data_IF_551360177931
#
_entry.id   IF_551360177931
#
_cell.length_a   1.000
_cell.length_b   1.000
_cell.length_c   1.000
_cell.angle_alpha   90.00
_cell.angle_beta   90.00
_cell.angle_gamma   90.00
#
_symmetry.space_group_name_H-M   'P 1'
#
loop_
_entity.id
_entity.type
_entity.pdbx_description
1 polymer ?
#
# COMPACT_ATOMS: atom_id res chain seq x y z
N UNK A 1 6.28 -23.68 -18.24
CA UNK A 1 6.69 -25.44 -17.67
C UNK A 1 5.88 -26.11 -17.48
N UNK A 2 5.96 -27.14 -17.69
CA UNK A 2 5.38 -28.37 -16.95
C UNK A 2 5.75 -29.24 -16.03
N UNK A 3 7.17 -29.02 -15.84
CA UNK A 3 8.29 -29.28 -14.38
C UNK A 3 7.85 -28.40 -13.50
N UNK A 4 7.87 -29.54 -12.30
CA UNK A 4 7.35 -29.12 -11.39
C UNK A 4 8.53 -29.29 -9.93
N UNK A 5 9.94 -29.74 -10.74
CA UNK A 5 10.87 -29.88 -9.74
C UNK A 5 11.84 -28.37 -9.94
N UNK A 6 11.66 -27.80 -10.41
CA UNK A 6 12.21 -26.80 -10.34
C UNK A 6 12.61 -25.75 -9.03
N UNK A 7 13.40 -25.64 -9.01
CA UNK A 7 14.11 -24.95 -7.68
C UNK A 7 14.28 -23.10 -7.83
N UNK A 8 15.16 -22.36 -7.28
CA UNK A 8 15.93 -21.05 -7.94
C UNK A 8 15.95 -20.83 -8.82
N UNK A 9 15.84 -19.95 -9.73
CA UNK A 9 16.08 -19.85 -11.12
C UNK A 9 16.80 -18.63 -11.04
N UNK A 10 16.78 -17.97 -12.58
CA UNK A 10 17.73 -17.02 -12.58
C UNK A 10 16.26 -16.33 -13.14
N UNK A 11 16.66 -14.90 -13.30
CA UNK A 11 15.08 -13.99 -12.79
C UNK A 11 15.31 -13.31 -14.40
N UNK A 12 16.37 -13.50 -15.07
CA UNK A 12 16.93 -12.85 -16.44
C UNK A 12 16.09 -13.79 -17.37
N UNK A 13 15.51 -14.67 -17.01
CA UNK A 13 14.59 -15.67 -17.77
C UNK A 13 15.12 -16.09 -19.28
N UNK A 14 16.36 -16.13 -19.72
CA UNK A 14 16.94 -16.16 -20.65
C UNK A 14 17.34 -15.01 -21.78
N UNK A 15 17.21 -13.60 -21.33
CA UNK A 15 17.70 -12.49 -21.85
C UNK A 15 19.25 -12.57 -22.23
N UNK A 16 18.94 -12.78 -24.23
CA UNK A 16 20.30 -12.71 -24.28
C UNK A 16 21.20 -11.76 -23.67
N UNK A 17 22.74 -12.27 -23.50
CA UNK A 17 23.66 -11.62 -22.92
C UNK A 17 24.40 -11.30 -24.35
N UNK A 18 23.91 -10.68 -25.77
CA UNK A 18 24.60 -9.67 -26.83
C UNK A 18 24.74 -8.80 -26.23
N UNK A 19 26.23 -8.30 -26.67
CA UNK A 19 26.61 -6.68 -26.91
C UNK A 19 25.66 -5.65 -27.68
N UNK A 20 25.08 -6.47 -28.66
CA UNK A 20 24.47 -5.81 -29.77
C UNK A 20 23.19 -5.27 -28.84
N UNK A 21 22.55 -6.09 -27.92
CA UNK A 21 21.18 -5.78 -27.43
C UNK A 21 21.15 -5.01 -25.91
N UNK A 22 19.80 -5.07 -25.53
CA UNK A 22 19.98 -3.94 -24.49
C UNK A 22 20.74 -4.54 -22.84
N UNK A 23 21.72 -4.46 -22.24
CA UNK A 23 22.43 -4.92 -21.22
C UNK A 23 21.34 -5.39 -19.94
N UNK A 24 21.97 -6.39 -19.92
CA UNK A 24 21.51 -7.48 -18.50
C UNK A 24 21.72 -6.49 -17.47
N UNK A 25 21.57 -5.88 -17.04
CA UNK A 25 22.49 -5.08 -15.97
C UNK A 25 21.78 -5.08 -14.65
N UNK A 26 21.59 -6.55 -14.37
CA UNK A 26 21.14 -6.77 -12.64
C UNK A 26 21.22 -8.15 -12.95
N UNK A 27 21.42 -8.19 -11.40
CA UNK A 27 21.09 -10.01 -10.94
C UNK A 27 19.78 -9.99 -10.01
N UNK A 28 19.22 -11.09 -10.15
CA UNK A 28 17.79 -11.83 -10.07
C UNK A 28 18.06 -12.90 -10.05
N UNK A 29 16.86 -13.34 -8.61
CA UNK A 29 17.00 -14.67 -8.08
C UNK A 29 15.33 -14.51 -7.94
N UNK A 30 14.94 -15.80 -8.64
CA UNK A 30 12.78 -15.98 -8.27
C UNK A 30 13.15 -17.71 -7.68
N UNK A 31 11.97 -17.58 -7.15
CA UNK A 31 10.82 -19.17 -7.83
C UNK A 31 10.14 -19.27 -8.66
N UNK A 32 9.59 -19.66 -9.52
CA UNK A 32 8.54 -20.15 -10.49
C UNK A 32 7.35 -20.29 -9.39
N UNK A 33 6.53 -19.24 -10.01
CA UNK A 33 5.45 -18.44 -8.62
C UNK A 33 4.45 -19.61 -8.56
N UNK A 34 3.99 -20.50 -9.54
CA UNK A 34 3.44 -21.92 -9.24
C UNK A 34 4.17 -22.88 -8.24
N UNK A 35 5.23 -23.07 -8.44
CA UNK A 35 5.74 -23.96 -7.60
C UNK A 35 5.86 -23.15 -5.99
N UNK A 36 6.59 -22.02 -5.72
CA UNK A 36 6.00 -21.25 -4.72
C UNK A 36 4.87 -21.60 -3.81
N UNK A 37 3.81 -21.56 -4.72
CA UNK A 37 2.20 -21.41 -3.87
C UNK A 37 2.54 -22.69 -3.60
N UNK A 38 2.65 -23.96 -4.42
CA UNK A 38 2.35 -25.31 -4.22
C UNK A 38 2.94 -25.42 -2.85
N UNK A 39 4.39 -25.37 -2.65
CA UNK A 39 4.86 -25.18 -1.33
C UNK A 39 4.79 -24.70 -0.34
N UNK A 40 4.20 -23.57 -0.31
CA UNK A 40 3.81 -22.38 0.65
C UNK A 40 2.23 -23.22 1.33
N UNK A 41 1.56 -23.66 0.54
CA UNK A 41 0.45 -24.15 0.56
C UNK A 41 0.55 -25.99 1.37
N UNK A 42 1.96 -26.50 1.09
CA UNK A 42 1.85 -27.69 1.43
C UNK A 42 2.82 -27.32 2.98
N UNK A 43 3.24 -26.47 3.45
CA UNK A 43 3.40 -26.17 3.96
C UNK A 43 2.10 -25.75 5.30
N UNK A 44 1.10 -25.54 4.82
CA UNK A 44 0.30 -25.13 5.29
C UNK A 44 -0.87 -26.74 5.92
N UNK A 45 -0.06 -27.67 5.52
CA UNK A 45 -0.87 -28.65 5.29
C UNK A 45 -1.62 -28.73 6.89
N UNK A 46 -1.07 -29.26 8.15
CA UNK A 46 -1.51 -29.49 9.06
C UNK A 46 -2.78 -28.40 9.75
N UNK A 47 -2.75 -26.79 9.37
CA UNK A 47 -3.45 -26.32 9.86
C UNK A 47 -4.70 -25.93 9.40
N UNK A 48 -4.63 -26.36 7.87
CA UNK A 48 -5.75 -26.67 6.99
C UNK A 48 -6.61 -27.67 7.11
N UNK A 49 -5.68 -28.81 7.54
CA UNK A 49 -6.48 -29.89 7.97
C UNK A 49 -6.91 -30.16 9.37
N UNK A 50 -6.54 -29.22 10.58
CA UNK A 50 -7.05 -28.98 11.54
C UNK A 50 -8.39 -27.74 11.39
N UNK A 51 -8.24 -26.98 10.48
CA UNK A 51 -9.36 -25.97 10.03
C UNK A 51 -10.57 -27.00 9.63
N UNK A 52 -10.54 -27.41 8.97
CA UNK A 52 -11.08 -29.26 8.24
C UNK A 52 -11.78 -29.84 9.21
N UNK A 53 -11.34 -30.19 10.25
CA UNK A 53 -11.91 -30.98 11.35
C UNK A 53 -12.28 -30.02 12.08
N UNK A 54 -12.65 -28.76 12.47
CA UNK A 54 -12.82 -27.97 13.65
C UNK A 54 -14.29 -27.52 12.77
N UNK A 55 -14.25 -27.15 11.52
CA UNK A 55 -15.66 -26.78 10.73
C UNK A 55 -16.64 -28.14 10.39
N UNK A 56 -16.26 -29.27 10.57
CA UNK A 56 -16.87 -30.31 10.52
C UNK A 56 -16.98 -31.20 8.76
N UNK A 57 -15.92 -30.03 7.82
CA UNK A 57 -15.32 -30.40 6.35
C UNK A 57 -14.78 -31.62 6.62
N UNK A 58 -14.12 -32.34 7.05
CA UNK A 58 -13.37 -33.52 6.99
C UNK A 58 -13.88 -34.70 6.49
N UNK A 59 -15.00 -34.94 6.64
CA UNK A 59 -15.87 -35.99 6.08
C UNK A 59 -16.47 -35.83 4.53
N UNK A 60 -16.70 -34.56 4.32
CA UNK A 60 -17.63 -34.05 3.22
C UNK A 60 -16.51 -34.41 1.98
N UNK A 61 -17.30 -34.85 0.82
CA UNK A 61 -16.63 -34.69 -0.79
C UNK A 61 -15.92 -33.69 -0.93
N UNK A 62 -15.74 -32.90 -0.35
CA UNK A 62 -15.10 -31.29 -1.03
C UNK A 62 -13.70 -31.24 -0.86
N UNK A 63 -13.22 -32.25 -1.92
CA UNK A 63 -12.08 -32.25 -2.62
C UNK A 63 -11.98 -31.22 -3.84
N UNK A 64 -13.21 -30.52 -3.87
CA UNK A 64 -13.02 -29.67 -4.84
C UNK A 64 -13.89 -28.37 -4.26
N UNK A 65 -13.37 -27.19 -4.63
CA UNK A 65 -13.80 -25.68 -4.41
C UNK A 65 -12.71 -25.17 -2.87
N UNK A 66 -11.91 -25.21 -3.02
CA UNK A 66 -10.99 -24.47 -2.02
C UNK A 66 -10.54 -23.41 -2.97
N UNK A 67 -10.38 -22.26 -2.37
CA UNK A 67 -10.51 -21.00 -2.62
C UNK A 67 -9.06 -20.10 -1.90
N UNK A 68 -7.98 -19.93 -2.06
CA UNK A 68 -6.80 -19.50 -1.50
C UNK A 68 -6.90 -17.73 -2.09
N UNK A 69 -6.60 -16.83 -0.86
CA UNK A 69 -6.52 -15.66 -0.67
C UNK A 69 -5.33 -15.15 -0.64
N UNK A 70 -4.69 -14.82 -1.48
CA UNK A 70 -3.22 -14.67 -1.65
C UNK A 70 -2.85 -12.48 -1.75
N UNK A 71 -2.37 -12.46 -0.60
CA UNK A 71 -1.47 -11.04 -0.94
C UNK A 71 -0.17 -10.65 -1.52
N UNK A 72 -0.13 -10.17 -1.89
CA UNK A 72 1.06 -9.67 -3.90
C UNK A 72 1.91 -8.25 -2.38
N UNK A 73 2.82 -8.29 -2.64
CA UNK A 73 3.68 -7.27 -2.23
C UNK A 73 4.57 -6.80 -3.05
N UNK A 74 5.27 -6.19 -2.77
CA UNK A 74 6.32 -5.46 -3.91
C UNK A 74 7.14 -4.28 -3.10
N UNK A 75 8.41 -4.21 -3.07
CA UNK A 75 9.31 -2.54 -2.62
C UNK A 75 10.81 -2.80 -2.51
N UNK A 76 10.65 -1.59 -2.94
CA UNK A 76 12.18 -1.13 -3.48
C UNK A 76 13.10 -0.41 -2.24
N UNK A 77 13.84 -1.38 -1.57
CA UNK A 77 14.88 -0.96 -0.54
C UNK A 77 16.20 -0.16 -1.22
N UNK A 78 16.86 1.11 -0.65
CA UNK A 78 18.25 1.89 -0.93
C UNK A 78 18.84 1.52 0.19
N UNK A 79 20.28 1.85 -0.38
CA UNK A 79 21.40 2.06 0.67
C UNK A 79 21.82 0.13 0.30
N UNK A 80 21.58 -0.20 -0.45
CA UNK A 80 22.27 -1.90 -0.71
C UNK A 80 23.78 -1.51 -1.38
N UNK A 81 25.10 -2.03 -0.26
CA UNK A 81 26.02 -1.56 -1.08
C UNK A 81 26.42 -2.20 -1.94
N UNK A 82 27.13 -2.36 -3.29
CA UNK A 82 27.41 -3.18 -4.39
C UNK A 82 28.96 -3.83 -3.41
N UNK A 83 29.01 -5.50 -4.12
CA UNK A 83 30.33 -6.00 -3.65
C UNK A 83 31.26 -5.64 -4.88
N UNK A 84 32.31 -5.95 -4.10
CA UNK A 84 33.25 -6.04 -5.63
C UNK A 84 33.42 -7.82 -6.30
N UNK A 85 33.30 -7.30 -7.75
CA UNK A 85 33.14 -9.01 -7.67
C UNK A 85 33.67 -9.19 -9.44
N UNK A 86 33.13 -10.31 -10.29
CA UNK A 86 33.87 -10.33 -11.74
C UNK A 86 32.42 -9.31 -12.58
N UNK A 87 31.63 -8.55 -12.34
CA UNK A 87 30.21 -8.41 -13.04
C UNK A 87 29.43 -8.60 -12.50
N UNK A 88 28.48 -8.28 -13.59
CA UNK A 88 28.27 -6.68 -13.91
C UNK A 88 27.92 -5.72 -12.83
N UNK A 89 27.94 -4.40 -13.47
CA UNK A 89 27.98 -3.37 -12.20
C UNK A 89 26.62 -3.37 -12.16
N UNK A 90 26.13 -2.79 -10.63
CA UNK A 90 24.65 -3.49 -10.35
C UNK A 90 24.46 -1.63 -9.65
N UNK A 91 23.45 -1.70 -9.61
CA UNK A 91 22.50 -0.17 -9.02
C UNK A 91 22.62 -0.65 -6.99
N UNK A 92 22.96 0.49 -6.87
CA UNK A 92 23.26 0.24 -5.03
C UNK A 92 21.71 0.41 -4.26
N UNK A 93 20.30 -0.40 -5.04
CA UNK A 93 19.47 -0.56 -4.73
C UNK A 93 18.54 -1.62 -5.24
N UNK A 94 17.55 -2.68 -4.62
CA UNK A 94 17.22 -3.49 -4.60
C UNK A 94 15.86 -3.95 -4.44
N UNK A 95 15.12 -4.22 -5.07
CA UNK A 95 13.70 -4.69 -5.25
C UNK A 95 13.23 -6.29 -4.52
N UNK A 96 12.33 -6.10 -3.92
CA UNK A 96 11.64 -7.58 -3.75
C UNK A 96 10.54 -7.79 -3.58
N UNK A 97 9.93 -8.92 -3.95
CA UNK A 97 8.61 -9.34 -4.41
C UNK A 97 8.29 -10.39 -3.75
N UNK A 98 7.17 -10.20 -2.74
CA UNK A 98 6.97 -11.19 -1.96
C UNK A 98 5.58 -11.84 -2.01
N UNK A 99 5.02 -12.53 -1.36
CA UNK A 99 3.45 -13.10 -1.16
C UNK A 99 3.01 -13.33 0.52
N UNK A 100 1.86 -13.39 0.51
CA UNK A 100 1.47 -14.39 1.73
C UNK A 100 0.13 -14.94 1.66
N UNK A 101 -0.23 -16.42 2.31
CA UNK A 101 -1.66 -16.58 1.99
C UNK A 101 -2.04 -16.43 2.73
N UNK A 102 -3.39 -15.14 2.48
CA UNK A 102 -3.93 -14.84 4.05
C UNK A 102 -5.41 -15.64 4.70
N UNK A 103 -5.68 -16.68 3.52
CA UNK A 103 -7.03 -17.52 4.07
C UNK A 103 -7.04 -18.49 3.37
N UNK A 104 -7.95 -19.60 3.68
CA UNK A 104 -8.15 -20.57 2.89
C UNK A 104 -9.69 -20.89 3.23
N UNK A 105 -10.49 -21.00 2.24
CA UNK A 105 -11.81 -21.51 2.37
C UNK A 105 -12.22 -22.58 1.67
N UNK A 106 -13.12 -23.44 1.76
CA UNK A 106 -13.61 -24.40 1.07
C UNK A 106 -15.55 -23.92 0.51
N UNK A 107 -15.79 -24.07 -0.47
CA UNK A 107 -17.35 -24.20 -0.47
C UNK A 107 -17.83 -25.08 0.05
N UNK A 108 -19.12 -25.18 0.77
CA UNK A 108 -19.62 -25.96 1.37
C UNK A 108 -20.73 -26.60 -0.01
N UNK A 109 -21.08 -28.02 0.40
CA UNK A 109 -22.47 -28.45 -0.69
C UNK A 109 -23.28 -28.43 -0.50
N UNK A 110 -23.90 -28.54 0.54
CA UNK A 110 -25.31 -27.92 1.19
C UNK A 110 -25.84 -27.11 0.88
N UNK A 111 -25.19 -26.00 1.44
CA UNK A 111 -25.67 -24.17 0.85
C UNK A 111 -24.87 -23.75 0.05
N UNK A 112 -23.74 -23.88 -0.81
CA UNK A 112 -22.73 -22.84 -1.24
C UNK A 112 -21.99 -22.04 -1.22
N UNK A 113 -22.07 -21.83 0.52
CA UNK A 113 -21.26 -20.72 0.79
C UNK A 113 -20.20 -21.33 1.46
N UNK A 114 -18.89 -20.43 1.58
CA UNK A 114 -17.69 -20.57 1.47
C UNK A 114 -17.04 -20.43 3.08
N UNK A 115 -16.88 -21.23 3.07
CA UNK A 115 -15.87 -22.04 5.05
C UNK A 115 -14.79 -21.31 5.10
N UNK A 116 -14.52 -20.40 5.75
CA UNK A 116 -13.15 -20.28 5.84
C UNK A 116 -12.29 -21.25 7.06
N UNK A 117 -11.87 -21.97 6.49
CA UNK A 117 -11.04 -23.12 7.46
C UNK A 117 -9.16 -22.21 7.92
N UNK A 118 -8.85 -21.53 7.23
CA UNK A 118 -7.44 -20.63 7.52
C UNK A 118 -7.38 -19.16 7.23
N UNK A 119 -7.08 -18.77 8.76
CA UNK A 119 -6.51 -17.52 8.34
C UNK A 119 -5.26 -16.91 9.55
N UNK A 120 -4.44 -16.02 8.13
CA UNK A 120 -3.28 -15.58 9.27
C UNK A 120 -3.04 -14.65 9.92
N UNK A 121 -3.10 -15.12 11.30
CA UNK A 121 -3.16 -14.78 12.52
C UNK A 121 -2.42 -13.58 12.72
N UNK A 122 -1.31 -13.45 11.93
CA UNK A 122 -0.74 -12.37 11.82
C UNK A 122 -0.10 -11.88 10.70
N UNK A 123 -0.92 -10.99 9.82
CA UNK A 123 -0.53 -10.89 8.17
C UNK A 123 0.25 -9.66 8.11
N UNK A 124 1.24 -8.98 9.37
CA UNK A 124 2.00 -8.28 9.50
C UNK A 124 3.10 -8.30 9.71
N UNK A 125 3.41 -9.93 9.91
CA UNK A 125 4.78 -10.52 10.50
C UNK A 125 5.17 -11.18 9.15
N UNK A 126 6.86 -10.70 9.49
CA UNK A 126 7.94 -11.20 8.62
C UNK A 126 7.99 -12.48 8.65
N UNK A 127 7.04 -13.27 9.13
CA UNK A 127 7.60 -14.74 8.97
C UNK A 127 6.27 -15.48 8.39
N UNK A 128 5.43 -14.69 8.11
CA UNK A 128 4.05 -14.87 7.04
C UNK A 128 4.42 -14.46 5.77
N UNK A 129 5.38 -13.53 5.48
CA UNK A 129 5.52 -12.97 4.45
C UNK A 129 6.85 -13.31 3.26
N UNK A 130 6.49 -14.62 2.12
CA UNK A 130 7.51 -15.65 1.58
C UNK A 130 7.96 -14.93 0.17
N UNK A 131 9.64 -14.60 0.24
CA UNK A 131 9.72 -13.98 -0.99
C UNK A 131 10.06 -15.06 -1.97
N UNK A 132 9.43 -14.39 -3.07
CA UNK A 132 9.31 -14.61 -4.29
C UNK A 132 10.95 -14.21 -5.49
N UNK A 133 10.71 -13.28 -5.61
CA UNK A 133 11.83 -12.51 -6.53
C UNK A 133 12.68 -11.49 -5.70
N UNK A 134 13.81 -11.44 -5.82
CA UNK A 134 14.94 -10.64 -5.34
C UNK A 134 16.24 -9.85 -6.58
N UNK A 135 15.73 -8.77 -6.84
CA UNK A 135 16.97 -8.06 -7.70
C UNK A 135 17.02 -6.80 -7.38
N UNK A 136 18.55 -6.60 -8.33
CA UNK A 136 19.43 -5.82 -8.03
C UNK A 136 18.61 -4.11 -8.99
N UNK A 137 17.85 -3.64 -8.82
CA UNK A 137 17.54 -2.65 -9.70
C UNK A 137 16.70 -1.56 -9.10
N UNK A 138 16.42 -0.60 -9.55
CA UNK A 138 16.36 0.97 -9.31
C UNK A 138 15.02 0.93 -9.24
N UNK A 139 13.53 0.97 -8.41
CA UNK A 139 12.31 0.76 -8.67
C UNK A 139 11.88 1.75 -9.79
N UNK A 140 12.70 2.94 -10.18
CA UNK A 140 12.59 3.86 -10.96
C UNK A 140 12.71 3.96 -12.62
N UNK A 141 13.41 2.39 -12.45
CA UNK A 141 14.18 1.97 -14.11
C UNK A 141 13.09 1.03 -14.54
N UNK A 142 12.09 1.47 -14.96
CA UNK A 142 10.62 0.86 -15.35
C UNK A 142 11.34 -0.46 -16.65
N UNK A 143 12.30 0.11 -17.49
CA UNK A 143 12.81 -1.05 -18.08
C UNK A 143 13.04 -2.41 -17.53
N UNK A 144 13.85 -2.00 -16.68
CA UNK A 144 14.51 -3.39 -15.47
C UNK A 144 13.53 -3.70 -14.87
N UNK A 145 12.54 -3.24 -14.59
CA UNK A 145 11.43 -3.66 -13.37
C UNK A 145 10.90 -4.53 -14.11
N UNK A 146 10.47 -3.77 -15.36
CA UNK A 146 9.33 -4.57 -16.16
C UNK A 146 9.86 -6.00 -16.82
N UNK A 147 10.85 -5.82 -17.19
CA UNK A 147 11.70 -7.04 -17.48
C UNK A 147 11.59 -8.10 -16.69
N UNK A 148 12.29 -8.21 -15.68
CA UNK A 148 12.28 -8.76 -14.13
C UNK A 148 11.04 -10.05 -13.87
N UNK A 149 10.08 -8.54 -13.97
CA UNK A 149 8.53 -8.92 -12.95
C UNK A 149 7.77 -9.61 -14.46
N UNK A 150 8.10 -9.25 -15.28
CA UNK A 150 6.99 -9.52 -16.72
C UNK A 150 6.46 -11.21 -16.53
N UNK A 151 8.04 -11.98 -16.30
CA UNK A 151 7.36 -13.80 -16.09
C UNK A 151 6.73 -13.89 -14.73
N UNK A 152 6.54 -13.04 -13.67
CA UNK A 152 5.85 -12.88 -12.76
C UNK A 152 4.53 -12.76 -12.92
N UNK A 153 4.46 -11.89 -13.39
CA UNK A 153 2.61 -11.15 -14.32
C UNK A 153 2.21 -12.07 -15.13
N UNK A 154 2.64 -12.90 -15.86
CA UNK A 154 2.53 -13.95 -17.22
C UNK A 154 2.40 -15.24 -15.93
N UNK A 155 3.05 -15.57 -15.31
CA UNK A 155 2.65 -16.74 -14.49
C UNK A 155 1.11 -16.24 -13.67
N UNK A 156 1.17 -15.15 -12.54
CA UNK A 156 -0.10 -14.88 -11.80
C UNK A 156 -1.10 -14.87 -12.68
N UNK A 157 -0.94 -14.42 -14.00
CA UNK A 157 -2.42 -14.11 -14.98
C UNK A 157 -2.65 -15.05 -15.10
N UNK A 158 -1.87 -16.27 -15.79
CA UNK A 158 -2.64 -17.64 -16.03
C UNK A 158 -2.94 -18.32 -15.12
N UNK A 159 -2.26 -18.04 -13.80
CA UNK A 159 -2.97 -19.06 -12.14
C UNK A 159 -4.70 -18.62 -12.11
N UNK A 160 -5.24 -17.53 -12.57
CA UNK A 160 -6.29 -17.18 -12.20
C UNK A 160 -7.10 -17.78 -13.00
N UNK A 161 -7.23 -18.42 -14.07
CA UNK A 161 -7.79 -19.53 -14.91
C UNK A 161 -7.82 -20.73 -14.69
N UNK A 162 -6.35 -20.89 -14.05
CA UNK A 162 -6.51 -22.30 -13.77
C UNK A 162 -6.65 -22.77 -12.60
N UNK A 163 -7.08 -24.46 -11.99
CA UNK A 163 -7.06 -25.04 -10.99
C UNK A 163 -5.59 -25.68 -10.62
N UNK A 164 -4.88 -25.57 -8.89
CA UNK A 164 -4.27 -25.89 -8.34
C UNK A 164 -4.75 -27.40 -8.29
N UNK A 165 -3.97 -28.91 -8.48
CA UNK A 165 -4.81 -29.70 -8.36
C UNK A 165 -3.37 -30.46 -7.13
N UNK A 166 -3.76 -30.37 -5.61
CA UNK A 166 -2.62 -31.03 -4.58
C UNK A 166 -2.53 -31.96 -3.83
N UNK A 167 -1.82 -32.73 -3.33
CA UNK A 167 -2.45 -33.77 -2.41
C UNK A 167 -2.02 -33.08 -1.20
N UNK A 168 -2.63 -33.09 -0.30
CA UNK A 168 -2.97 -32.65 0.89
C UNK A 168 -4.25 -33.66 1.93
N UNK A 169 -3.77 -33.89 2.74
CA UNK A 169 -4.10 -35.18 4.09
C UNK A 169 -4.13 -36.16 3.47
N UNK A 170 -3.22 -37.00 2.44
CA UNK A 170 -3.18 -38.33 1.74
C UNK A 170 -3.88 -37.97 0.75
N UNK A 171 -4.82 -37.02 0.60
CA UNK A 171 -6.07 -36.68 -0.67
C UNK A 171 -5.82 -35.78 -1.92
N UNK A 172 -6.05 -35.61 -3.42
CA UNK A 172 -5.82 -34.45 -3.95
C UNK A 172 -6.68 -33.87 -3.83
N UNK A 173 -6.41 -32.54 -3.70
CA UNK A 173 -7.33 -31.55 -3.58
C UNK A 173 -7.50 -30.31 -4.56
N UNK A 174 -8.36 -29.73 -4.87
CA UNK A 174 -8.68 -28.46 -5.76
C UNK A 174 -8.76 -27.11 -5.47
N UNK A 175 -7.31 -26.13 -5.79
CA UNK A 175 -7.41 -24.93 -5.36
C UNK A 175 -7.75 -24.15 -6.28
N UNK A 176 -8.16 -23.05 -5.48
CA UNK A 176 -8.41 -21.45 -6.93
C UNK A 176 -7.38 -20.58 -6.12
N UNK A 177 -6.90 -19.36 -7.17
CA UNK A 177 -6.23 -18.45 -6.39
C UNK A 177 -6.91 -17.60 -6.89
N UNK A 178 -6.90 -16.42 -5.33
CA UNK A 178 -7.34 -15.06 -5.60
C UNK A 178 -6.10 -14.28 -5.10
N UNK A 179 -5.84 -13.38 -6.09
CA UNK A 179 -4.66 -12.45 -5.88
C UNK A 179 -5.11 -11.13 -5.64
N UNK A 180 -4.00 -10.54 -4.18
CA UNK A 180 -4.55 -8.97 -3.90
C UNK A 180 -3.28 -8.62 -3.99
N UNK A 181 -2.87 -7.70 -4.94
CA UNK A 181 -1.49 -6.74 -5.04
C UNK A 181 -1.79 -6.02 -4.14
N UNK A 182 -1.92 -5.29 -2.61
CA UNK A 182 -1.94 -5.04 -1.66
C UNK A 182 -0.45 -4.27 -1.06
N UNK A 183 0.06 -4.94 -0.89
CA UNK A 183 1.79 -4.46 -0.10
C UNK A 183 1.89 -3.74 -1.18
N UNK A 184 2.28 -1.92 -1.42
CA UNK A 184 2.71 -1.78 -2.28
C UNK A 184 2.74 -0.29 -1.53
N UNK A 185 3.90 0.38 -1.92
CA UNK A 185 3.44 1.90 -1.66
C UNK A 185 3.52 2.91 -2.80
N UNK A 186 2.61 4.10 -2.23
CA UNK A 186 1.96 4.84 -3.31
C UNK A 186 2.47 5.14 -4.59
N UNK A 187 4.41 5.33 -4.24
CA UNK A 187 4.71 5.18 -5.69
C UNK A 187 5.07 4.08 -6.32
N UNK A 188 5.44 2.93 -6.30
CA UNK A 188 5.08 1.36 -6.99
C UNK A 188 3.69 1.25 -7.52
N UNK A 189 2.39 1.46 -7.08
CA UNK A 189 1.69 1.75 -7.92
C UNK A 189 0.94 2.23 -8.70
N UNK A 190 1.79 3.72 -8.26
CA UNK A 190 1.60 4.30 -9.67
C UNK A 190 2.39 4.05 -10.57
N UNK A 191 3.73 3.83 -10.42
CA UNK A 191 4.64 3.25 -11.59
C UNK A 191 4.15 1.42 -12.33
N UNK A 192 3.23 0.52 -11.50
CA UNK A 192 2.84 -0.11 -12.01
C UNK A 192 1.27 0.21 -12.72
N UNK A 193 0.89 1.07 -12.39
CA UNK A 193 -0.51 1.25 -12.83
C UNK A 193 -0.38 2.63 -14.29
N UNK A 194 0.64 2.68 -14.51
CA UNK A 194 1.04 4.34 -15.29
C UNK A 194 0.20 5.10 -15.18
N UNK A 195 0.51 5.72 -13.60
CA UNK A 195 0.08 6.93 -13.86
C UNK A 195 1.23 7.60 -12.99
N UNK A 196 0.94 9.01 -13.62
CA UNK A 196 1.85 9.93 -13.03
C UNK A 196 2.35 10.20 -11.76
N UNK A 197 3.78 10.92 -11.30
CA UNK A 197 4.34 10.98 -9.86
C UNK A 197 3.62 11.42 -8.95
N UNK A 198 3.58 11.13 -7.65
CA UNK A 198 2.90 11.44 -6.56
C UNK A 198 2.74 12.98 -6.44
N UNK A 199 3.77 13.60 -6.97
CA UNK A 199 3.58 15.00 -7.00
C UNK A 199 2.71 16.05 -7.92
N UNK A 200 2.01 15.07 -9.02
CA UNK A 200 0.97 15.14 -9.73
C UNK A 200 -0.17 16.44 -9.62
N UNK A 201 -0.80 16.76 -10.45
CA UNK A 201 -2.31 17.30 -10.53
C UNK A 201 -3.17 15.74 -9.48
N UNK A 202 -2.82 14.90 -10.09
CA UNK A 202 -3.80 14.00 -9.86
C UNK A 202 -3.44 13.26 -8.58
N UNK A 203 -4.33 12.72 -7.51
CA UNK A 203 -3.58 13.05 -6.36
C UNK A 203 -3.83 11.40 -5.72
N UNK A 204 -4.62 11.20 -6.29
CA UNK A 204 -5.99 9.87 -6.50
C UNK A 204 -5.22 8.48 -6.66
N UNK A 205 -4.90 7.68 -6.21
CA UNK A 205 -4.46 6.01 -7.41
C UNK A 205 -5.70 5.66 -7.53
N UNK A 206 -7.25 6.59 -6.47
CA UNK A 206 -8.07 5.40 -6.43
C UNK A 206 -9.38 6.63 -7.04
N UNK A 207 -8.99 7.37 -7.40
CA UNK A 207 -9.93 8.46 -7.65
C UNK A 207 -9.91 9.66 -8.75
N UNK A 208 -10.14 10.14 -9.40
CA UNK A 208 -9.93 10.97 -10.46
C UNK A 208 -9.91 12.58 -10.19
N UNK A 209 -9.97 13.14 -8.87
CA UNK A 209 -9.98 14.23 -8.35
C UNK A 209 -8.49 14.69 -8.19
N UNK A 210 -8.61 15.73 -9.04
CA UNK A 210 -7.24 16.67 -9.08
C UNK A 210 -7.06 17.36 -7.34
N UNK A 211 -5.46 18.01 -7.40
CA UNK A 211 -5.40 18.44 -5.93
C UNK A 211 -6.29 19.61 -5.03
N UNK A 212 -6.58 20.44 -6.25
CA UNK A 212 -7.04 21.89 -5.64
C UNK A 212 -8.84 21.43 -5.43
N UNK A 213 -9.36 20.42 -6.64
CA UNK A 213 -10.74 19.99 -6.21
C UNK A 213 -10.89 18.74 -4.75
N UNK A 214 -9.50 18.08 -4.73
CA UNK A 214 -9.94 17.24 -3.23
C UNK A 214 -9.47 18.14 -1.91
N UNK A 215 -8.89 19.54 -2.59
CA UNK A 215 -8.46 20.21 -1.13
C UNK A 215 -10.33 20.83 -0.95
N UNK A 216 -11.48 21.56 -2.34
CA UNK A 216 -12.40 21.90 -2.14
C UNK A 216 -13.60 20.89 -1.37
N UNK A 217 -13.26 19.93 -1.52
CA UNK A 217 -14.03 19.18 -1.65
C UNK A 217 -13.41 17.45 -1.18
N UNK A 218 -13.24 17.20 0.63
CA UNK A 218 -12.30 16.50 0.94
C UNK A 218 -12.69 15.19 1.58
N UNK A 219 -14.27 15.11 1.66
CA UNK A 219 -14.78 13.32 1.90
C UNK A 219 -15.54 12.67 0.94
N UNK A 220 -16.06 14.20 0.20
CA UNK A 220 -16.76 13.05 -1.08
C UNK A 220 -16.77 12.83 -2.16
N UNK A 221 -15.64 11.27 -1.90
CA UNK A 221 -15.61 11.10 -3.72
C UNK A 221 -15.69 9.42 -3.74
N UNK A 222 -15.53 8.84 -4.64
CA UNK A 222 -15.66 7.42 -4.92
C UNK A 222 -14.46 6.74 -5.48
N UNK A 223 -14.18 5.69 -5.76
CA UNK A 223 -13.64 4.86 -5.77
C UNK A 223 -13.85 4.62 -7.83
N UNK A 224 -13.17 5.29 -8.35
CA UNK A 224 -13.25 5.52 -9.88
C UNK A 224 -12.45 4.14 -10.86
N UNK A 225 -10.86 4.46 -10.90
CA UNK A 225 -9.67 3.86 -11.07
C UNK A 225 -9.60 1.92 -10.72
N UNK A 226 -9.94 1.51 -12.01
CA UNK A 226 -9.25 0.09 -11.64
C UNK A 226 -8.14 -0.25 -13.29
N UNK A 227 -7.73 -1.23 -13.07
CA UNK A 227 -6.73 -1.69 -13.75
C UNK A 227 -6.85 -1.73 -15.44
N UNK A 228 -8.19 -2.47 -15.70
CA UNK A 228 -8.77 -2.37 -16.91
C UNK A 228 -8.97 -1.30 -17.49
N UNK A 229 -9.56 -0.12 -16.42
CA UNK A 229 -10.00 1.85 -16.70
C UNK A 229 -8.60 2.17 -17.23
N UNK A 230 -7.95 1.65 -16.09
CA UNK A 230 -6.08 2.42 -16.70
C UNK A 230 -5.67 2.10 -18.05
N UNK A 231 -5.86 0.79 -18.23
CA UNK A 231 -5.43 0.27 -20.03
C UNK A 231 -6.09 1.09 -21.06
N UNK A 232 -7.18 1.22 -20.70
CA UNK A 232 -8.06 1.74 -21.91
C UNK A 232 -7.66 2.86 -21.63
N UNK A 233 -7.83 3.88 -20.89
CA UNK A 233 -7.08 5.14 -20.55
C UNK A 233 -5.55 5.23 -21.27
N UNK A 234 -5.08 4.50 -21.06
CA UNK A 234 -3.37 4.24 -21.95
C UNK A 234 -3.80 4.62 -23.06
N UNK A 235 -4.51 3.53 -24.16
CA UNK A 235 -4.99 3.77 -25.05
C UNK A 235 -5.24 4.94 -25.73
N UNK A 236 -6.24 5.77 -25.10
CA UNK A 236 -6.66 6.78 -25.56
C UNK A 236 -5.73 7.91 -25.60
N UNK A 237 -4.67 7.75 -24.64
CA UNK A 237 -3.59 8.69 -24.08
C UNK A 237 -2.44 7.99 -25.58
N UNK A 238 -1.77 7.34 -25.83
CA UNK A 238 -1.04 6.63 -27.06
C UNK A 238 -1.70 6.96 -28.18
N UNK A 239 -2.92 7.05 -28.80
CA UNK A 239 -3.76 7.14 -29.60
C UNK A 239 -4.37 8.48 -30.41
N UNK A 240 -4.53 9.20 -28.93
CA UNK A 240 -5.11 10.53 -29.22
C UNK A 240 -5.93 10.31 -30.42
N UNK A 241 -7.61 9.93 -30.33
CA UNK A 241 -8.34 10.02 -31.09
C UNK A 241 -9.27 11.09 -31.65
N UNK A 242 -8.89 12.29 -30.24
CA UNK A 242 -9.57 13.63 -30.15
C UNK A 242 -8.51 14.66 -31.43
N UNK A 243 -7.47 14.34 -31.38
CA UNK A 243 -6.31 15.49 -31.88
C UNK A 243 -6.71 16.67 -30.95
N UNK A 244 -6.75 16.30 -28.88
CA UNK A 244 -6.62 17.21 -28.38
C UNK A 244 -4.87 17.35 -28.22
N UNK A 245 -4.82 18.89 -27.64
CA UNK A 245 -3.47 19.38 -27.15
C UNK A 245 -2.75 18.35 -26.10
N UNK A 246 -1.50 18.68 -25.24
CA UNK A 246 -1.29 17.80 -24.39
C UNK A 246 -1.76 17.82 -22.91
N UNK A 247 -2.18 19.22 -22.92
CA UNK A 247 -2.98 19.43 -21.55
C UNK A 247 -4.15 18.66 -21.54
N UNK A 248 -5.25 19.10 -22.83
CA UNK A 248 -6.33 18.03 -22.94
C UNK A 248 -6.57 16.78 -22.62
N UNK A 249 -5.47 16.44 -23.12
CA UNK A 249 -5.55 14.98 -23.57
C UNK A 249 -5.06 14.63 -22.09
N UNK A 250 -3.78 15.38 -21.21
CA UNK A 250 -3.77 14.45 -20.11
C UNK A 250 -5.11 15.09 -19.14
N UNK A 251 -5.82 15.89 -19.30
CA UNK A 251 -6.80 15.94 -18.70
C UNK A 251 -7.76 14.55 -18.75
N UNK A 252 -8.02 14.24 -19.92
CA UNK A 252 -9.46 13.55 -20.26
C UNK A 252 -8.85 11.93 -20.05
N UNK A 253 -7.68 12.11 -19.76
CA UNK A 253 -6.92 10.54 -19.23
C UNK A 253 -6.58 10.34 -17.92
N UNK A 254 -7.04 11.41 -17.30
CA UNK A 254 -6.80 12.27 -15.88
C UNK A 254 -5.06 11.34 -14.94
N UNK A 255 -4.46 12.52 -16.36
CA UNK A 255 -2.99 11.26 -15.92
C UNK A 255 -2.38 10.28 -16.00
N UNK A 256 -3.06 9.06 -16.66
CA UNK A 256 -2.48 7.75 -17.04
C UNK A 256 -1.50 8.19 -18.40
N UNK A 257 -0.48 8.36 -18.42
CA UNK A 257 0.32 8.47 -19.21
C UNK A 257 1.53 7.02 -19.55
N UNK A 258 1.23 6.57 -19.13
CA UNK A 258 2.08 4.94 -19.04
C UNK A 258 1.37 4.00 -18.97
N UNK A 259 1.79 2.66 -19.22
CA UNK A 259 0.82 1.72 -20.18
C UNK A 259 0.82 0.74 -18.76
N UNK A 260 -0.13 0.73 -18.15
CA UNK A 260 0.30 -0.70 -16.79
C UNK A 260 0.27 -2.05 -17.26
N UNK A 261 1.10 -2.38 -16.57
CA UNK A 261 1.72 -3.96 -16.60
C UNK A 261 1.17 -4.91 -15.52
N UNK A 262 0.85 -4.89 -14.42
CA UNK A 262 0.64 -5.23 -13.28
C UNK A 262 -0.98 -4.66 -12.79
N UNK A 263 -1.84 -5.74 -12.24
CA UNK A 263 -2.55 -5.24 -11.99
C UNK A 263 -2.76 -4.84 -10.23
N UNK A 264 -3.46 -3.70 -9.89
CA UNK A 264 -3.00 -4.00 -8.35
C UNK A 264 -4.41 -3.93 -8.10
N UNK A 265 -4.17 -3.88 -6.34
CA UNK A 265 -6.02 -4.06 -5.40
C UNK A 265 -6.04 -1.95 -5.34
N UNK A 266 -7.21 -1.73 -5.76
CA UNK A 266 -7.69 -0.43 -5.62
C UNK A 266 -8.06 0.20 -3.91
N UNK A 267 -6.90 0.06 -2.99
CA UNK A 267 -6.86 -0.06 -1.57
C UNK A 267 -5.59 1.37 -1.32
N UNK A 268 -5.65 1.17 -0.06
CA UNK A 268 -4.28 1.86 0.70
C UNK A 268 -4.12 1.15 1.86
N UNK A 269 -2.35 1.46 1.41
CA UNK A 269 -1.06 1.14 2.52
C UNK A 269 -1.39 1.40 3.90
N UNK A 270 -1.93 0.91 4.63
CA UNK A 270 -2.01 1.45 6.14
C UNK A 270 -0.43 1.71 6.74
N UNK A 271 0.39 1.28 6.27
CA UNK A 271 1.89 1.82 7.24
C UNK A 271 2.35 3.01 6.19
N UNK A 272 2.38 3.34 5.24
CA UNK A 272 2.82 4.23 4.48
C UNK A 272 1.74 5.59 4.74
N UNK A 273 0.45 5.49 5.00
CA UNK A 273 -1.04 6.80 4.99
C UNK A 273 0.18 6.86 6.48
N UNK A 274 -0.16 6.07 7.60
CA UNK A 274 0.43 6.15 9.21
C UNK A 274 1.74 7.30 8.45
N UNK A 275 2.53 6.99 8.18
CA UNK A 275 4.22 7.94 8.06
C UNK A 275 3.53 9.02 7.24
N UNK A 276 2.86 9.24 6.02
CA UNK A 276 2.02 10.30 5.87
C UNK A 276 1.59 11.21 6.16
N UNK A 277 0.62 10.53 7.11
CA UNK A 277 -0.13 11.76 7.77
C UNK A 277 0.71 11.97 9.07
N UNK A 278 1.61 10.93 9.87
CA UNK A 278 2.19 11.86 10.66
C UNK A 278 3.26 13.03 10.53
N UNK A 279 3.84 12.65 8.98
CA UNK A 279 4.74 13.95 8.58
C UNK A 279 3.88 15.38 8.35
N UNK A 280 2.76 14.86 7.76
CA UNK A 280 1.81 15.91 7.73
C UNK A 280 0.99 16.44 9.16
N UNK A 281 0.80 16.24 10.12
CA UNK A 281 0.73 16.63 11.31
C UNK A 281 2.53 17.38 12.18
N UNK A 282 3.31 16.65 11.47
CA UNK A 282 4.57 17.03 12.16
C UNK A 282 4.74 18.31 11.53
N UNK A 283 4.28 18.87 10.27
CA UNK A 283 4.57 20.74 9.64
C UNK A 283 3.65 21.21 10.03
N UNK A 284 1.93 20.71 10.69
CA UNK A 284 0.69 21.20 11.07
C UNK A 284 1.79 22.12 12.60
N UNK A 285 2.30 20.89 13.23
CA UNK A 285 3.20 21.49 14.69
C UNK A 285 3.71 22.47 14.04
N UNK A 286 4.86 22.85 13.53
CA UNK A 286 5.65 23.64 13.12
C UNK A 286 5.44 24.84 12.55
N UNK A 287 4.11 24.98 11.83
CA UNK A 287 3.41 25.96 11.58
C UNK A 287 3.07 26.58 12.56
N UNK A 288 2.18 26.13 13.56
CA UNK A 288 1.53 26.23 14.75
C UNK A 288 2.62 27.02 15.76
N UNK A 289 3.64 26.70 16.44
CA UNK A 289 4.64 27.06 17.10
C UNK A 289 4.87 27.89 16.33
N UNK A 290 4.78 28.81 15.39
CA UNK A 290 5.10 29.75 13.92
C UNK A 290 4.23 30.86 13.97
N UNK A 291 2.75 30.35 14.17
CA UNK A 291 1.84 31.13 13.97
C UNK A 291 1.57 31.43 12.95
N UNK A 292 1.83 30.47 12.05
CA UNK A 292 2.21 30.58 10.57
C UNK A 292 1.11 31.73 9.62
N UNK A 293 -0.13 31.39 10.61
CA UNK A 293 -1.75 32.07 9.82
C UNK A 293 -1.68 33.48 10.12
N UNK A 294 -1.15 34.41 10.77
CA UNK A 294 -0.47 35.23 11.26
C UNK A 294 0.20 36.17 10.31
N UNK A 295 1.75 34.99 9.84
CA UNK A 295 2.73 35.32 9.26
C UNK A 295 2.95 34.35 7.91
N UNK A 296 2.02 34.66 7.18
CA UNK A 296 2.04 34.02 5.37
C UNK A 296 3.39 33.68 4.97
N UNK A 297 4.36 34.29 4.84
CA UNK A 297 5.91 33.94 4.31
C UNK A 297 7.16 34.25 5.53
N UNK A 298 7.24 32.94 6.12
CA UNK A 298 8.18 33.22 7.02
C UNK A 298 9.26 32.71 6.47
N UNK A 299 10.21 33.14 7.01
CA UNK A 299 12.04 32.80 5.94
C UNK A 299 12.48 31.40 6.92
N UNK A 300 13.62 30.95 5.89
CA UNK A 300 14.18 29.93 6.10
C UNK A 300 14.63 29.35 7.71
N UNK A 301 15.34 30.62 7.84
CA UNK A 301 15.69 30.39 9.31
C UNK A 301 14.83 30.17 10.79
N UNK A 302 13.76 30.75 10.37
CA UNK A 302 12.59 30.89 11.52
C UNK A 302 11.63 29.71 11.35
N UNK A 303 11.67 28.67 10.13
CA UNK A 303 11.23 27.53 9.89
C UNK A 303 12.05 26.53 10.51
N UNK A 304 13.66 26.80 10.41
CA UNK A 304 14.52 25.78 11.07
C UNK A 304 14.70 26.19 12.24
N UNK A 305 14.24 27.07 12.81
CA UNK A 305 14.44 27.72 14.68
C UNK A 305 12.95 26.89 15.35
N UNK A 306 11.52 26.78 14.20
CA UNK A 306 10.26 26.26 14.82
C UNK A 306 10.28 25.03 15.03
N UNK A 307 11.67 24.45 14.06
CA UNK A 307 11.63 22.59 13.92
C UNK A 307 12.80 22.15 15.16
N UNK A 308 13.51 23.12 15.09
CA UNK A 308 14.64 22.58 16.36
C UNK A 308 14.21 22.75 17.87
N UNK A 309 13.06 23.88 17.96
CA UNK A 309 12.18 23.71 18.88
C UNK A 309 11.16 22.75 19.27
N UNK A 310 10.90 22.04 18.15
CA UNK A 310 9.99 21.22 18.22
C UNK A 310 10.66 19.55 18.40
N UNK A 311 11.53 19.61 18.05
CA UNK A 311 12.65 18.68 18.03
C UNK A 311 13.10 18.60 19.62
N UNK A 312 13.53 19.71 20.09
CA UNK A 312 14.29 19.66 21.15
C UNK A 312 12.89 19.48 22.20
N UNK A 313 11.63 19.58 22.73
CA UNK A 313 10.81 19.71 23.04
C UNK A 313 10.07 18.20 23.36
N UNK A 314 10.40 17.22 22.24
CA UNK A 314 9.70 15.88 22.16
C UNK A 314 10.67 15.03 22.17
N UNK A 315 11.66 15.40 22.40
CA UNK A 315 13.22 14.77 23.05
C UNK A 315 12.92 14.73 24.51
N UNK A 316 12.55 15.83 24.99
CA UNK A 316 12.94 16.00 26.21
C UNK A 316 11.52 15.82 26.81
N UNK A 317 10.36 15.53 26.53
CA UNK A 317 9.19 15.34 27.13
C UNK A 317 9.00 13.24 26.60
N UNK A 318 9.20 13.58 25.16
CA UNK A 318 8.67 12.36 24.69
C UNK A 318 9.81 11.42 24.30
N UNK A 319 11.40 11.77 24.48
CA UNK A 319 12.12 10.58 24.32
C UNK A 319 12.51 10.35 23.22
N UNK A 320 12.12 11.75 22.11
CA UNK A 320 12.06 11.06 20.32
C UNK A 320 12.88 11.75 20.11
N UNK A 321 14.22 11.20 19.07
CA UNK A 321 14.92 11.82 18.63
C UNK A 321 14.40 12.30 17.58
N UNK A 322 15.01 13.08 16.91
CA UNK A 322 15.24 13.53 15.33
C UNK A 322 15.41 12.56 14.57
N UNK A 323 14.54 12.62 13.52
CA UNK A 323 14.64 11.93 12.10
C UNK A 323 15.22 12.57 10.71
N UNK A 324 15.92 11.99 10.32
CA UNK A 324 16.00 12.70 8.91
C UNK A 324 14.91 12.51 8.13
N UNK A 325 13.63 10.72 8.04
CA UNK A 325 13.10 10.66 7.33
C UNK A 325 12.10 9.89 8.26
N UNK A 326 10.95 10.47 8.44
CA UNK A 326 9.66 9.97 9.63
C UNK A 326 9.39 8.41 8.81
N UNK A 327 9.83 7.66 10.38
CA UNK A 327 9.27 5.96 10.12
C UNK A 327 7.97 5.72 10.93
N UNK A 328 7.46 4.59 10.75
CA UNK A 328 6.58 4.05 11.59
C UNK A 328 6.56 3.94 12.93
N UNK A 329 7.44 4.05 13.48
CA UNK A 329 8.01 4.00 15.14
C UNK A 329 7.85 5.18 15.28
N UNK A 330 8.34 6.12 14.87
CA UNK A 330 8.36 7.75 14.86
C UNK A 330 6.83 8.12 15.10
N UNK A 331 6.10 8.23 14.08
CA UNK A 331 4.80 8.31 13.64
C UNK A 331 3.65 7.36 14.86
N UNK A 332 3.66 6.41 14.82
CA UNK A 332 3.24 5.73 16.45
C UNK A 332 3.38 6.89 17.47
N UNK A 333 4.27 6.82 17.59
CA UNK A 333 4.64 7.59 18.74
C UNK A 333 4.45 9.31 19.07
N UNK A 334 4.25 9.85 17.80
CA UNK A 334 3.99 11.05 17.62
C UNK A 334 2.70 11.55 17.98
N UNK A 335 1.96 10.31 17.06
CA UNK A 335 0.15 10.36 16.94
C UNK A 335 -0.24 9.88 18.35
N UNK A 336 -0.10 10.45 19.20
CA UNK A 336 -0.71 10.46 20.72
C UNK A 336 -1.35 12.00 21.31
N UNK A 337 -2.35 11.76 22.42
CA UNK A 337 -2.63 12.67 22.80
C UNK A 337 -1.27 13.10 23.65
N UNK A 338 -0.94 12.40 24.19
CA UNK A 338 0.37 12.80 25.33
C UNK A 338 1.49 13.94 24.29
N UNK A 339 1.60 13.09 23.07
CA UNK A 339 2.40 13.83 22.34
C UNK A 339 2.09 15.53 21.41
N UNK A 340 0.60 15.34 21.32
CA UNK A 340 -0.40 16.77 21.25
C UNK A 340 0.06 17.48 22.34
N UNK A 341 -0.13 16.84 23.82
CA UNK A 341 -0.12 18.14 24.35
C UNK A 341 1.46 18.89 25.24
N UNK A 342 2.02 17.72 24.95
CA UNK A 342 3.62 18.48 24.75
C UNK A 342 4.11 19.38 23.62
N UNK A 343 3.55 18.99 22.63
CA UNK A 343 3.14 20.01 21.08
C UNK A 343 2.63 21.56 21.61
N UNK A 344 1.55 22.00 22.22
CA UNK A 344 0.43 22.74 22.58
C UNK A 344 1.48 23.52 23.83
N UNK A 345 2.63 22.86 24.38
CA UNK A 345 3.17 23.52 25.31
C UNK A 345 4.31 24.76 24.75
N UNK A 346 4.42 24.34 23.34
CA UNK A 346 4.48 25.65 22.75
C UNK A 346 4.00 27.00 22.08
N UNK A 347 3.04 26.08 21.43
CA UNK A 347 1.93 26.85 20.42
C UNK A 347 1.42 28.47 21.91
N UNK A 348 1.06 29.16 21.19
CA UNK A 348 1.04 30.40 21.75
C UNK A 348 -0.70 30.94 22.11
N UNK A 349 -1.30 30.42 21.26
CA UNK A 349 -2.43 30.55 21.56
C UNK A 349 -3.40 29.70 22.02
N UNK A 350 -4.20 29.37 22.73
CA UNK A 350 -5.16 28.50 23.49
C UNK A 350 -6.39 28.21 22.41
N UNK A 351 -6.51 29.20 22.06
CA UNK A 351 -7.77 28.74 21.14
C UNK A 351 -6.73 27.66 19.16
N UNK A 352 -5.89 27.83 19.38
CA UNK A 352 -5.06 27.08 18.33
C UNK A 352 -4.93 25.56 19.28
N UNK A 353 -4.70 25.65 20.34
CA UNK A 353 -3.99 24.86 21.36
C UNK A 353 -5.58 23.74 21.35
N UNK A 354 -6.64 23.92 21.61
CA UNK A 354 -8.06 23.04 21.51
C UNK A 354 -8.30 22.63 20.03
N UNK A 355 -7.79 23.51 19.16
CA UNK A 355 -8.22 23.04 17.64
C UNK A 355 -7.43 22.03 17.37
N UNK A 356 -6.04 22.04 17.73
CA UNK A 356 -5.26 20.71 17.21
C UNK A 356 -5.47 19.80 18.57
N UNK A 357 -6.02 19.65 19.65
CA UNK A 357 -6.49 18.34 20.42
C UNK A 357 -7.59 18.01 20.13
N UNK A 358 -8.21 19.14 19.11
CA UNK A 358 -9.54 18.65 18.68
C UNK A 358 -8.79 17.54 17.49
N UNK A 359 -8.30 18.20 16.78
CA UNK A 359 -7.82 17.82 15.20
C UNK A 359 -7.22 16.07 15.63
N UNK A 360 -6.20 16.36 16.85
CA UNK A 360 -5.76 14.86 17.14
C UNK A 360 -6.64 13.81 17.70
N UNK A 361 -7.72 14.06 18.08
CA UNK A 361 -8.82 13.32 18.63
C UNK A 361 -9.68 12.61 18.02
N UNK A 362 -9.96 13.55 16.95
CA UNK A 362 -10.56 12.90 15.79
C UNK A 362 -9.72 12.36 14.49
N UNK A 363 -8.30 11.94 14.57
CA UNK A 363 -8.14 11.61 13.93
C UNK A 363 -7.76 10.45 14.96
N UNK A 364 -7.30 10.24 15.97
CA UNK A 364 -7.21 8.68 16.55
C UNK A 364 -8.58 7.77 16.66
N UNK A 365 -10.08 8.59 16.94
CA UNK A 365 -10.91 7.65 16.56
C UNK A 365 -11.26 7.03 15.20
N UNK A 366 -10.36 7.73 13.89
CA UNK A 366 -11.00 7.36 12.90
C UNK A 366 -9.70 6.24 13.09
N UNK A 367 -8.01 6.14 13.23
CA UNK A 367 -7.11 5.45 12.73
C UNK A 367 -7.39 4.06 13.28
N UNK A 368 -7.81 3.35 13.92
CA UNK A 368 -8.17 2.26 14.33
C UNK A 368 -8.89 1.72 13.11
N UNK A 369 -9.57 2.01 12.27
CA UNK A 369 -10.35 1.85 11.67
C UNK A 369 -9.68 1.11 10.19
N UNK A 370 -8.94 1.63 10.01
CA UNK A 370 -7.47 1.28 8.61
C UNK A 370 -6.27 0.66 8.99
N UNK A 371 -6.23 0.60 10.49
CA UNK A 371 -4.97 -0.51 11.17
C UNK A 371 -5.86 -1.65 11.57
N UNK A 372 -6.61 -2.02 12.14
CA UNK A 372 -7.04 -2.83 12.41
C UNK A 372 -7.16 -4.15 11.50
N UNK A 373 -6.78 -5.47 11.63
CA UNK A 373 -7.41 -6.61 10.89
C UNK A 373 -8.20 -6.88 11.10
N UNK A 374 -9.33 -6.67 11.53
CA UNK A 374 -10.77 -6.50 11.04
C UNK A 374 -11.58 -5.46 12.15
N UNK A 375 -11.50 -4.77 11.40
CA UNK A 375 -12.32 -3.32 12.06
C UNK A 375 -13.99 -3.60 12.79
N UNK A 376 -14.94 -4.35 11.87
CA UNK A 376 -15.75 -4.54 11.91
C UNK A 376 -16.00 -5.25 13.47
N UNK A 377 -14.97 -6.00 14.18
CA UNK A 377 -15.21 -6.96 15.12
C UNK A 377 -14.36 -6.23 16.49
N UNK A 378 -12.73 -5.28 15.97
CA UNK A 378 -11.89 -4.81 16.70
C UNK A 378 -12.46 -3.94 17.19
N UNK A 379 -13.64 -2.22 16.11
CA UNK A 379 -13.83 -1.00 16.24
C UNK A 379 -14.63 -0.86 16.00
N UNK A 380 -16.42 -1.81 15.83
CA UNK A 380 -17.20 -1.58 15.21
C UNK A 380 -17.72 0.07 15.57
N UNK A 381 -17.44 0.64 16.68
CA UNK A 381 -18.23 1.96 16.84
C UNK A 381 -17.55 2.81 16.49
N UNK A 382 -16.03 2.93 15.77
CA UNK A 382 -15.00 3.58 15.22
C UNK A 382 -15.65 4.08 14.18
N UNK A 383 -15.50 2.40 13.17
CA UNK A 383 -16.02 2.07 12.06
C UNK A 383 -17.32 3.02 11.59
N UNK A 384 -18.64 2.72 12.14
CA UNK A 384 -20.07 3.25 12.15
C UNK A 384 -20.02 4.72 12.04
N UNK A 385 -18.91 5.45 12.63
CA UNK A 385 -18.49 7.00 12.94
C UNK A 385 -17.60 7.36 12.31
N UNK A 386 -17.08 6.61 11.24
CA UNK A 386 -16.42 6.92 10.61
C UNK A 386 -16.11 8.58 9.25
N UNK A 387 -17.43 8.21 8.93
CA UNK A 387 -17.90 9.11 7.74
C UNK A 387 -18.43 10.46 8.84
N UNK A 388 -18.38 10.70 9.86
CA UNK A 388 -19.07 12.01 10.88
C UNK A 388 -17.97 12.56 10.79
N UNK A 389 -17.44 11.62 11.79
CA UNK A 389 -15.72 11.90 12.26
C UNK A 389 -14.75 12.22 10.99
N UNK A 390 -14.51 11.81 9.95
CA UNK A 390 -13.95 12.46 8.79
C UNK A 390 -14.35 13.78 8.09
N UNK A 391 -15.99 14.26 8.33
CA UNK A 391 -16.57 14.84 7.40
C UNK A 391 -16.11 16.11 8.74
N UNK A 392 -15.92 16.16 10.47
CA UNK A 392 -15.65 17.21 11.06
C UNK A 392 -14.44 17.49 10.93
N UNK A 393 -13.39 16.03 10.77
CA UNK A 393 -12.15 16.78 10.49
C UNK A 393 -11.86 17.61 9.50
N UNK A 394 -12.47 17.14 8.34
CA UNK A 394 -12.41 18.20 7.16
C UNK A 394 -12.61 19.31 7.20
N UNK A 395 -13.65 19.84 8.11
CA UNK A 395 -14.29 21.05 8.56
C UNK A 395 -13.37 21.59 9.37
N UNK A 396 -12.57 21.01 10.18
CA UNK A 396 -11.76 21.96 11.17
C UNK A 396 -10.48 22.14 10.13
N UNK A 397 -10.30 21.43 9.20
CA UNK A 397 -9.08 21.66 8.15
C UNK A 397 -9.21 23.00 7.27
N UNK A 398 -10.69 22.80 7.03
CA UNK A 398 -11.53 23.96 5.55
C UNK A 398 -11.24 25.43 6.61
N UNK A 399 -11.57 25.07 8.05
CA UNK A 399 -11.86 26.42 8.79
C UNK A 399 -10.75 27.11 9.09
N UNK A 400 -10.60 26.08 10.20
CA UNK A 400 -8.99 26.38 11.52
C UNK A 400 -7.77 26.55 10.69
N UNK A 401 -7.32 25.32 9.53
CA UNK A 401 -6.03 25.29 9.47
C UNK A 401 -6.16 25.90 7.44
N UNK A 402 -7.53 26.36 7.13
CA UNK A 402 -7.27 26.70 6.10
C UNK A 402 -6.46 27.46 5.03
N UNK A 403 -5.03 28.58 5.76
CA UNK A 403 -4.43 29.08 5.64
C UNK A 403 -3.38 27.83 5.49
N UNK A 404 -3.00 26.14 5.40
CA UNK A 404 -2.19 25.46 4.75
C UNK A 404 -3.03 24.45 3.79
N UNK A 405 -4.14 24.80 3.97
CA UNK A 405 -5.18 23.51 3.18
C UNK A 405 -5.67 24.36 2.21
N UNK A 406 -5.63 25.75 1.60
CA UNK A 406 -6.51 26.01 0.79
C UNK A 406 -5.92 26.06 -0.83
N UNK A 407 -6.59 25.30 -1.33
CA UNK A 407 -6.16 24.71 -3.02
C UNK A 407 -4.91 23.31 -2.59
N UNK A 408 -4.80 22.60 -1.47
CA UNK A 408 -4.12 21.92 -1.48
C UNK A 408 -4.14 21.00 -0.34
N UNK A 409 -3.79 19.72 -0.60
CA UNK A 409 -4.07 18.32 0.26
C UNK A 409 -3.20 17.53 0.11
N UNK A 410 -2.64 16.62 1.22
CA UNK A 410 -1.45 15.44 0.60
C UNK A 410 -2.45 14.46 0.14
N UNK A 411 -1.51 13.44 -0.26
CA UNK A 411 -2.47 12.70 -1.12
C UNK A 411 -2.96 11.01 -0.42
N UNK A 412 -2.03 10.73 1.15
CA UNK A 412 -2.37 9.93 2.37
C UNK A 412 -3.33 10.69 2.56
N UNK A 413 -3.43 12.43 3.04
CA UNK A 413 -4.45 12.71 3.76
C UNK A 413 -6.24 12.82 3.13
N UNK A 414 -6.00 12.93 1.86
CA UNK A 414 -7.39 12.61 1.11
C UNK A 414 -7.70 11.16 0.82
N UNK A 415 -6.72 10.45 0.78
CA UNK A 415 -7.10 8.75 0.59
C UNK A 415 -8.35 8.73 1.88
N UNK A 416 -7.24 9.17 3.36
CA UNK A 416 -7.44 8.40 4.95
C UNK A 416 -9.33 9.26 5.00
N UNK A 417 -9.37 10.54 4.27
CA UNK A 417 -10.57 11.08 4.83
C UNK A 417 -12.02 10.48 3.47
N UNK A 418 -11.23 10.13 2.51
CA UNK A 418 -12.14 10.26 1.61
C UNK A 418 -13.10 8.78 1.50
N UNK A 419 -11.55 7.43 1.33
CA UNK A 419 -12.06 6.18 0.45
C UNK A 419 -12.24 5.09 1.59
N UNK A 420 -11.52 5.77 2.65
CA UNK A 420 -11.73 4.66 4.09
C UNK A 420 -12.85 3.69 4.23
N UNK A 421 -14.40 4.29 3.96
CA UNK A 421 -15.76 3.57 4.53
C UNK A 421 -15.71 2.86 3.38
N UNK A 422 -15.26 3.12 1.96
CA UNK A 422 -16.04 2.29 0.88
C UNK A 422 -14.74 0.87 0.88
N UNK A 423 -13.56 1.08 0.81
CA UNK A 423 -12.29 -0.02 0.94
C UNK A 423 -12.63 -0.84 2.13
N UNK A 424 -13.16 -0.59 3.21
CA UNK A 424 -13.43 -1.24 4.25
C UNK A 424 -14.55 -2.16 3.52
N UNK A 425 -15.82 -1.27 3.41
CA UNK A 425 -17.12 -1.96 3.38
C UNK A 425 -16.61 -3.34 2.18
N UNK A 426 -15.86 -2.68 1.26
CA UNK A 426 -15.49 -4.18 -0.13
C UNK A 426 -14.37 -4.80 0.88
N UNK A 427 -14.02 -4.52 0.88
CA UNK A 427 -12.84 -5.58 1.62
C UNK A 427 -12.46 -6.10 2.84
N UNK A 428 -13.57 -5.53 3.72
CA UNK A 428 -13.27 -6.11 5.36
C UNK A 428 -11.92 -5.41 6.02
N UNK A 429 -11.02 -5.13 5.40
CA UNK A 429 -9.92 -4.98 6.34
C UNK A 429 -8.92 -4.06 4.98
N UNK A 430 -8.76 -2.99 5.63
CA UNK A 430 -7.07 -2.78 4.90
C UNK A 430 -5.71 -2.65 6.11
N UNK A 431 -6.14 -2.94 7.36
CA UNK A 431 -4.71 -3.06 8.09
C UNK A 431 -4.24 -4.96 8.15
N UNK A 432 -4.82 -5.41 7.64
CA UNK A 432 -4.27 -6.71 7.30
C UNK A 432 -3.42 -6.85 5.98
N UNK A 433 -3.92 -5.67 4.88
CA UNK A 433 -3.38 -5.86 3.54
C UNK A 433 -2.16 -5.03 3.49
N UNK A 434 -1.81 -4.30 4.41
CA UNK A 434 -0.65 -3.40 4.60
C UNK A 434 0.98 -4.12 4.05
N UNK A 435 1.63 -3.19 3.98
CA UNK A 435 3.08 -3.27 3.28
C UNK A 435 3.76 -3.72 4.57
N UNK A 436 3.53 -3.80 5.97
CA UNK A 436 4.34 -4.10 6.99
C UNK A 436 4.88 -5.50 7.34
N UNK A 437 4.06 -6.35 6.78
CA UNK A 437 4.63 -7.83 7.00
C UNK A 437 5.74 -8.18 5.56
N UNK A 438 5.85 -6.97 4.81
CA UNK A 438 7.01 -6.99 3.55
C UNK A 438 8.14 -6.24 4.10
N UNK A 439 7.90 -5.06 4.50
CA UNK A 439 8.65 -3.92 4.86
C UNK A 439 9.63 -4.47 5.90
#
# INVERSE_FOLDING_TARGET
SASYSVGIINGLSGWASSVDDSPADTISRRFRYDVALAAALKDLEEDIMEGLRETGMEDSACTLGFSVMIKECCDGMGDVSEKHGGGPAIPEKAVRFSFTVMSVSVQSEDDGQDVTIFTEPKPNSELSCKPLCLMFVDESDHEMLTAVLGPIVAERNAMKESRLILSMGGMPRSFRFHFRGTGYDEKMVREMEGLEASGSTYICTLCDSSRAEAAQNMVLHSVTRCHEENLERYEIWRTNPYSESADELRDRVKGVSAKPFMETQPTLDALHCDIGNATEFYKIFQDEIGEVYKKVNPSREERRSWRAALDKQLRKKMKLKPVMRMNGNYARRLMTMEAMDVVCELVPSEERREALRELMRLYLQMKPVWRATCPAKECPDQLCRYSFNSQRFADLLSSTFKYRYNGKITNYLHKTLAHVPEIIERDGSIGAWASEGNE
#
